data_IF_090287584352
#
_entry.id   IF_090287584352
#
_cell.length_a   1.000
_cell.length_b   1.000
_cell.length_c   1.000
_cell.angle_alpha   90.00
_cell.angle_beta   90.00
_cell.angle_gamma   90.00
#
_symmetry.space_group_name_H-M   'P 1'
#
loop_
_entity.id
_entity.type
_entity.pdbx_description
1 polymer ?
#
# COMPACT_ATOMS: atom_id res chain seq x y z
N UNK A 1 -33.11 -34.10 15.83
CA UNK A 1 -32.80 -32.98 15.69
C UNK A 1 -31.17 -32.57 15.34
N UNK A 2 -31.47 -32.74 14.06
CA UNK A 2 -30.28 -32.18 13.23
C UNK A 2 -30.04 -30.36 13.34
N UNK A 3 -29.61 -29.83 14.20
CA UNK A 3 -29.27 -28.55 14.27
C UNK A 3 -28.78 -27.36 13.15
N UNK A 4 -29.44 -26.27 12.48
CA UNK A 4 -29.39 -25.49 11.25
C UNK A 4 -27.69 -25.89 10.38
N UNK A 5 -27.69 -26.56 9.46
CA UNK A 5 -26.64 -26.57 8.88
C UNK A 5 -25.99 -24.73 8.79
N UNK A 6 -24.63 -24.62 9.47
CA UNK A 6 -24.48 -23.59 9.04
C UNK A 6 -23.95 -23.18 7.63
N UNK A 7 -23.94 -22.20 6.99
CA UNK A 7 -23.48 -22.30 5.43
C UNK A 7 -21.89 -21.94 5.44
N UNK A 8 -20.70 -22.47 4.38
CA UNK A 8 -19.81 -22.12 4.54
C UNK A 8 -19.57 -20.62 5.01
N UNK A 9 -20.10 -19.95 3.83
CA UNK A 9 -20.17 -18.64 4.10
C UNK A 9 -20.58 -17.96 5.34
N UNK A 10 -21.41 -18.43 5.73
CA UNK A 10 -21.97 -17.51 7.51
C UNK A 10 -20.77 -18.17 8.13
N UNK A 11 -20.36 -19.03 8.27
CA UNK A 11 -18.98 -19.56 9.22
C UNK A 11 -18.17 -18.60 8.59
N UNK A 12 -17.49 -18.35 7.24
CA UNK A 12 -15.94 -17.77 7.43
C UNK A 12 -16.45 -16.36 7.40
N UNK A 13 -18.00 -15.58 6.81
CA UNK A 13 -18.18 -14.20 8.02
C UNK A 13 -18.41 -13.97 9.30
N UNK A 14 -18.57 -15.09 10.03
CA UNK A 14 -18.77 -14.81 11.45
C UNK A 14 -16.75 -15.07 12.23
N UNK A 15 -15.76 -15.70 11.32
CA UNK A 15 -14.43 -15.59 11.97
C UNK A 15 -14.06 -14.17 11.44
N UNK A 16 -14.52 -13.77 10.03
CA UNK A 16 -13.96 -12.42 9.67
C UNK A 16 -14.17 -11.79 10.63
N UNK A 17 -15.52 -11.29 11.17
CA UNK A 17 -16.05 -10.66 12.16
C UNK A 17 -15.38 -10.81 13.42
N UNK A 18 -15.52 -11.42 13.84
CA UNK A 18 -14.65 -11.75 14.99
C UNK A 18 -13.05 -11.34 15.13
N UNK A 19 -12.92 -12.03 14.38
CA UNK A 19 -11.03 -11.36 14.02
C UNK A 19 -11.21 -9.46 14.23
N UNK A 20 -11.73 -9.18 13.37
CA UNK A 20 -12.11 -7.63 13.20
C UNK A 20 -11.87 -7.10 14.65
N UNK A 21 -13.46 -7.54 15.66
CA UNK A 21 -13.55 -7.58 17.04
C UNK A 21 -12.23 -7.55 17.60
N UNK A 22 -11.58 -8.73 17.44
CA UNK A 22 -10.30 -8.97 18.14
C UNK A 22 -9.58 -8.02 18.53
N UNK A 23 -8.80 -7.59 16.80
CA UNK A 23 -8.04 -6.34 16.62
C UNK A 23 -8.37 -5.08 17.12
N UNK A 24 -9.61 -4.47 16.72
CA UNK A 24 -10.15 -3.25 17.18
C UNK A 24 -10.22 -3.56 18.93
N UNK A 25 -10.23 -4.77 19.62
CA UNK A 25 -10.54 -4.43 20.80
C UNK A 25 -8.60 -4.56 21.44
N UNK A 26 -7.89 -4.46 20.39
CA UNK A 26 -6.36 -4.81 20.82
C UNK A 26 -6.15 -6.29 21.51
N UNK A 27 -7.17 -7.34 21.40
CA UNK A 27 -6.52 -8.13 21.54
C UNK A 27 -5.14 -9.11 20.99
N UNK A 28 -5.19 -8.58 19.90
CA UNK A 28 -4.81 -9.20 18.95
C UNK A 28 -4.15 -8.44 17.69
N UNK A 29 -2.83 -8.22 17.53
CA UNK A 29 -1.77 -7.89 16.72
C UNK A 29 -1.86 -7.75 15.24
N UNK A 30 -1.77 -6.95 14.56
CA UNK A 30 -1.94 -7.28 13.13
C UNK A 30 0.06 -7.32 12.75
N UNK A 31 0.52 -8.41 12.61
CA UNK A 31 2.05 -8.61 11.73
C UNK A 31 2.18 -8.84 10.46
N UNK A 32 2.64 -8.17 9.72
CA UNK A 32 2.99 -8.12 8.49
C UNK A 32 4.47 -9.10 8.08
N UNK A 33 4.41 -10.41 7.61
CA UNK A 33 5.21 -11.21 7.31
C UNK A 33 5.39 -11.55 5.50
N UNK A 34 4.62 -11.03 4.80
CA UNK A 34 4.45 -10.97 2.97
C UNK A 34 3.70 -12.20 3.21
N UNK A 35 2.85 -13.08 3.74
CA UNK A 35 1.87 -14.54 3.93
C UNK A 35 1.00 -14.25 4.18
N UNK A 36 0.55 -13.74 5.35
CA UNK A 36 -0.27 -14.30 6.61
C UNK A 36 -1.51 -12.62 6.39
N UNK A 37 -1.50 -11.85 5.61
CA UNK A 37 -2.69 -10.82 5.64
C UNK A 37 -3.92 -11.07 5.31
N UNK A 38 -4.44 -11.51 6.01
CA UNK A 38 -6.39 -11.32 6.23
C UNK A 38 -7.12 -9.85 6.07
N UNK A 39 -8.43 -10.18 5.14
CA UNK A 39 -9.36 -9.00 5.07
C UNK A 39 -10.37 -8.63 6.34
N UNK A 40 -9.91 -8.88 7.28
CA UNK A 40 -10.44 -8.42 8.81
C UNK A 40 -9.20 -7.08 9.26
N UNK A 41 -8.02 -8.09 8.85
CA UNK A 41 -6.68 -7.19 9.21
C UNK A 41 -6.59 -5.26 8.73
N UNK A 42 -6.65 -5.68 6.99
CA UNK A 42 -6.83 -4.21 5.98
C UNK A 42 -8.01 -3.92 6.30
N UNK A 43 -9.49 -4.48 7.40
CA UNK A 43 -10.35 -3.54 7.13
C UNK A 43 -10.10 -2.83 8.70
N UNK A 44 -9.51 -3.37 9.67
CA UNK A 44 -9.16 -3.09 10.59
C UNK A 44 -7.98 -1.59 10.88
N UNK A 45 -7.33 -1.64 9.65
CA UNK A 45 -6.27 -0.64 9.14
C UNK A 45 -7.10 0.52 8.72
N UNK A 46 -7.92 0.32 7.55
CA UNK A 46 -8.72 0.76 6.76
C UNK A 46 -9.63 1.91 7.75
N UNK A 47 -10.44 1.40 8.64
CA UNK A 47 -11.76 1.97 8.97
C UNK A 47 -11.30 2.28 10.43
N UNK A 48 -10.45 1.30 10.88
CA UNK A 48 -10.41 1.71 12.58
C UNK A 48 -8.93 2.16 13.14
N UNK A 49 -8.28 2.28 12.53
CA UNK A 49 -6.91 3.22 12.59
C UNK A 49 -5.72 2.08 13.27
N UNK A 50 -6.19 1.12 13.30
CA UNK A 50 -5.66 -0.13 14.10
C UNK A 50 -3.75 -0.42 13.46
N UNK A 51 -2.74 0.33 14.18
CA UNK A 51 -1.46 -0.04 12.91
C UNK A 51 -0.75 -1.34 12.68
N UNK A 52 -0.27 -1.98 12.14
CA UNK A 52 0.74 -3.16 12.14
C UNK A 52 1.54 -2.85 11.96
N UNK A 53 2.38 -4.01 12.67
CA UNK A 53 4.01 -3.69 12.84
C UNK A 53 4.86 -4.86 11.70
N UNK A 54 5.68 -4.50 11.57
CA UNK A 54 6.49 -5.43 10.59
C UNK A 54 7.03 -6.77 11.26
N UNK A 55 6.90 -7.85 10.99
CA UNK A 55 7.59 -8.72 11.34
C UNK A 55 8.70 -8.97 11.61
N UNK A 56 9.88 -9.23 12.91
CA UNK A 56 10.66 -9.02 13.09
C UNK A 56 11.87 -10.59 13.34
N UNK A 57 10.91 -11.59 12.56
CA UNK A 57 11.59 -12.46 12.02
C UNK A 57 13.10 -12.12 11.08
N UNK A 58 14.03 -12.88 11.67
CA UNK A 58 15.55 -12.65 11.01
C UNK A 58 15.22 -13.25 9.39
N UNK A 59 14.29 -14.19 9.21
CA UNK A 59 14.61 -14.55 7.91
C UNK A 59 13.60 -13.57 6.83
N UNK A 60 12.86 -13.12 7.14
CA UNK A 60 12.07 -12.02 6.48
C UNK A 60 12.84 -10.92 5.92
N UNK A 61 14.11 -10.27 7.01
CA UNK A 61 15.24 -9.38 6.83
C UNK A 61 16.01 -10.56 5.60
N UNK A 62 16.49 -11.30 6.23
CA UNK A 62 17.59 -12.46 4.86
C UNK A 62 16.84 -12.43 3.70
N UNK A 63 15.59 -12.40 3.49
CA UNK A 63 14.83 -12.69 2.06
C UNK A 63 14.86 -11.41 1.46
N UNK A 64 14.52 -9.97 2.23
CA UNK A 64 14.28 -8.91 1.75
C UNK A 64 16.12 -8.92 1.10
N UNK A 65 16.76 -8.95 2.12
CA UNK A 65 18.73 -8.52 1.56
C UNK A 65 19.29 -9.57 0.39
N UNK A 66 18.80 -10.62 0.47
CA UNK A 66 19.04 -12.06 -0.73
C UNK A 66 18.46 -11.13 -1.84
N UNK A 67 17.00 -10.20 -1.64
CA UNK A 67 16.24 -9.90 -2.97
C UNK A 67 17.26 -8.91 -3.66
N UNK A 68 17.51 -7.59 -2.50
CA UNK A 68 19.06 -6.52 -3.25
C UNK A 68 19.88 -6.91 -3.89
N UNK A 69 20.43 -7.68 -3.08
CA UNK A 69 21.51 -8.46 -3.70
C UNK A 69 21.70 -9.10 -4.71
N UNK A 70 20.93 -10.03 -5.23
CA UNK A 70 20.26 -10.44 -6.32
C UNK A 70 20.27 -9.85 -7.30
N UNK A 71 19.35 -8.52 -7.20
CA UNK A 71 19.34 -7.47 -8.12
C UNK A 71 20.43 -6.48 -8.87
N UNK A 72 21.23 -6.36 -7.59
CA UNK A 72 22.57 -5.81 -7.43
C UNK A 72 23.98 -7.03 -8.57
N UNK A 73 23.77 -7.92 -8.39
CA UNK A 73 24.35 -8.62 -9.16
C UNK A 73 24.07 -8.74 -10.75
N UNK A 74 22.38 -8.50 -10.61
CA UNK A 74 22.29 -8.55 -11.72
C UNK A 74 22.40 -7.31 -13.01
N UNK A 75 22.70 -6.53 -12.32
CA UNK A 75 23.12 -4.88 -13.01
C UNK A 75 24.78 -5.08 -13.16
N UNK A 76 25.39 -5.50 -12.19
CA UNK A 76 26.57 -5.77 -11.95
C UNK A 76 27.46 -6.60 -13.19
N UNK A 77 26.53 -7.45 -13.77
CA UNK A 77 26.77 -8.16 -15.12
C UNK A 77 26.02 -7.31 -16.44
N UNK A 78 25.92 -6.12 -16.28
CA UNK A 78 25.53 -5.85 -16.84
C UNK A 78 24.18 -5.89 -17.87
N UNK A 79 23.31 -6.73 -17.09
CA UNK A 79 22.05 -7.91 -17.52
C UNK A 79 20.86 -6.01 -17.50
N UNK A 80 20.09 -6.58 -18.59
CA UNK A 80 19.19 -6.09 -18.82
C UNK A 80 18.00 -6.14 -17.62
N UNK A 81 17.76 -5.06 -17.18
CA UNK A 81 16.47 -5.05 -16.30
C UNK A 81 15.34 -3.84 -16.34
N UNK A 82 13.85 -4.34 -16.93
CA UNK A 82 12.82 -3.33 -17.07
C UNK A 82 12.52 -2.57 -16.05
N UNK A 83 12.35 -0.96 -16.26
CA UNK A 83 12.55 -0.17 -15.28
C UNK A 83 13.42 -0.08 -14.11
N UNK A 84 14.31 -0.35 -14.29
CA UNK A 84 15.97 -0.72 -13.61
C UNK A 84 17.08 0.27 -14.28
N UNK A 85 17.68 -0.41 -15.54
CA UNK A 85 18.31 0.38 -16.18
C UNK A 85 18.17 0.40 -17.61
N UNK A 86 16.55 0.52 -17.95
CA UNK A 86 15.69 0.63 -18.99
C UNK A 86 15.00 1.68 -18.28
N UNK A 87 14.24 2.47 -19.52
CA UNK A 87 12.74 3.40 -19.84
C UNK A 87 11.73 2.23 -19.17
N UNK A 88 10.48 3.33 -18.98
CA UNK A 88 9.22 3.08 -18.71
C UNK A 88 8.34 3.12 -20.26
N UNK A 89 7.62 1.76 -20.14
CA UNK A 89 6.30 2.29 -21.37
C UNK A 89 6.96 2.09 -22.77
N UNK A 90 6.89 2.83 -23.23
CA UNK A 90 6.90 3.13 -25.00
C UNK A 90 9.12 3.48 -24.94
N UNK A 91 9.80 3.26 -23.75
CA UNK A 91 10.72 4.26 -23.54
C UNK A 91 11.25 2.80 -23.30
N UNK A 92 11.06 2.13 -22.88
CA UNK A 92 11.31 0.19 -22.84
C UNK A 92 12.82 -0.10 -22.98
N UNK A 93 13.19 -0.12 -24.58
CA UNK A 93 14.01 -0.34 -25.15
C UNK A 93 14.99 0.79 -24.80
N UNK A 94 15.34 1.67 -24.06
CA UNK A 94 15.92 3.16 -23.90
C UNK A 94 17.05 2.48 -22.52
N UNK A 95 18.34 2.74 -22.65
CA UNK A 95 18.98 1.88 -21.64
C UNK A 95 19.79 3.33 -20.60
N UNK A 96 20.08 3.41 -19.51
CA UNK A 96 20.91 4.40 -18.68
C UNK A 96 21.63 3.57 -17.56
N UNK A 97 22.47 3.80 -17.33
CA UNK A 97 23.06 3.84 -16.19
C UNK A 97 22.82 4.45 -14.92
N UNK A 98 22.51 5.56 -15.02
CA UNK A 98 21.98 6.56 -14.38
C UNK A 98 20.18 6.06 -13.42
N UNK A 99 20.86 5.13 -12.67
CA UNK A 99 19.44 4.33 -11.82
C UNK A 99 18.68 5.16 -11.15
N UNK A 100 19.23 5.77 -9.97
CA UNK A 100 18.26 6.82 -9.35
C UNK A 100 17.90 7.98 -9.78
N UNK A 101 18.54 8.39 -10.78
CA UNK A 101 17.86 9.74 -11.71
C UNK A 101 16.41 9.11 -12.52
N UNK A 102 16.56 7.88 -12.98
CA UNK A 102 15.65 6.78 -13.47
C UNK A 102 14.71 6.65 -12.47
N UNK A 103 14.36 6.18 -11.31
CA UNK A 103 13.16 6.48 -10.23
C UNK A 103 12.81 7.89 -9.89
N UNK A 104 13.88 8.83 -9.68
CA UNK A 104 13.07 10.27 -9.25
C UNK A 104 12.51 10.86 -11.03
N UNK A 105 13.00 10.50 -11.85
CA UNK A 105 12.01 11.30 -12.91
C UNK A 105 10.75 9.99 -13.38
N UNK A 106 10.83 8.79 -12.85
CA UNK A 106 9.58 8.41 -12.74
C UNK A 106 8.42 8.91 -11.64
N UNK A 107 9.13 9.19 -10.58
CA UNK A 107 7.88 9.63 -9.38
C UNK A 107 7.36 10.60 -10.16
N UNK A 108 7.97 11.55 -10.92
CA UNK A 108 7.95 12.80 -10.93
C UNK A 108 7.18 12.73 -12.36
N UNK A 109 7.22 11.66 -12.98
CA UNK A 109 6.47 11.82 -14.21
C UNK A 109 5.41 11.42 -13.94
N UNK A 110 4.64 10.30 -12.65
CA UNK A 110 3.62 9.65 -12.23
C UNK A 110 2.79 10.92 -11.41
N UNK A 111 3.41 11.94 -10.88
CA UNK A 111 2.72 12.86 -10.16
C UNK A 111 1.75 14.17 -10.78
N UNK A 112 0.71 13.48 -11.62
CA UNK A 112 -0.34 14.11 -13.10
C UNK A 112 -1.55 14.29 -12.65
N UNK A 113 -1.57 13.78 -10.85
CA UNK A 113 -2.99 13.74 -10.35
C UNK A 113 -3.58 15.28 -10.97
N UNK A 114 -4.88 15.82 -10.54
CA UNK A 114 -5.16 16.91 -10.48
C UNK A 114 -5.80 16.80 -9.43
N UNK A 115 -6.06 17.92 -8.51
CA UNK A 115 -6.71 18.26 -7.06
C UNK A 115 -6.92 19.86 -7.27
N UNK A 116 -8.63 19.53 -6.68
CA UNK A 116 -9.40 21.21 -6.68
C UNK A 116 -9.42 21.46 -5.68
N UNK A 117 -9.53 22.55 -5.36
CA UNK A 117 -10.21 23.92 -4.30
C UNK A 117 -10.85 22.61 -3.89
N UNK A 118 -12.00 22.72 -4.08
CA UNK A 118 -13.03 21.63 -3.26
C UNK A 118 -12.98 20.66 -2.79
N UNK A 119 -11.42 19.90 -3.50
CA UNK A 119 -11.32 18.78 -2.47
C UNK A 119 -9.90 19.13 -1.37
N UNK A 120 -10.30 20.05 -1.06
CA UNK A 120 -9.42 20.73 0.41
C UNK A 120 -10.52 21.26 1.33
N UNK A 121 -11.51 21.08 1.11
CA UNK A 121 -12.61 21.08 1.58
C UNK A 121 -13.34 19.88 1.85
N UNK A 122 -13.30 18.82 1.96
CA UNK A 122 -14.55 17.30 1.98
C UNK A 122 -16.16 17.79 2.77
N UNK A 123 -16.13 18.61 3.26
CA UNK A 123 -17.58 19.18 3.84
C UNK A 123 -18.88 20.44 2.08
N UNK A 124 -17.56 21.13 1.55
CA UNK A 124 -18.32 21.39 0.37
C UNK A 124 -18.48 20.37 -0.83
N UNK A 125 -18.14 19.03 -0.71
CA UNK A 125 -18.46 18.00 -1.89
C UNK A 125 -20.06 18.10 -1.82
N UNK A 126 -20.87 17.68 -2.77
CA UNK A 126 -22.11 17.29 -2.91
C UNK A 126 -22.28 15.78 -3.70
N UNK A 127 -23.45 15.26 -4.04
CA UNK A 127 -23.24 14.09 -4.42
C UNK A 127 -23.09 14.09 -5.76
N UNK A 128 -23.42 15.53 -6.53
CA UNK A 128 -23.80 15.83 -7.35
C UNK A 128 -22.08 16.11 -8.18
N UNK A 129 -20.98 16.37 -7.49
CA UNK A 129 -19.72 16.68 -7.05
C UNK A 129 -19.23 15.88 -6.02
N UNK A 130 -18.81 14.56 -6.60
CA UNK A 130 -18.11 13.79 -5.61
C UNK A 130 -16.37 14.71 -5.76
N UNK A 131 -16.08 14.71 -4.44
CA UNK A 131 -14.36 14.41 -4.00
C UNK A 131 -13.55 13.60 -5.32
N UNK A 132 -12.47 14.01 -5.82
CA UNK A 132 -11.63 13.71 -6.76
C UNK A 132 -10.11 12.83 -5.42
N UNK A 133 -10.04 13.22 -4.70
CA UNK A 133 -9.21 12.36 -4.28
C UNK A 133 -9.29 11.42 -3.63
N UNK A 134 -8.71 10.28 -3.50
CA UNK A 134 -8.81 8.95 -2.92
C UNK A 134 -9.21 8.89 -1.58
N UNK A 135 -9.94 8.33 -0.68
CA UNK A 135 -10.97 8.41 0.73
C UNK A 135 -9.10 7.86 1.29
N UNK A 136 -9.25 8.52 2.61
CA UNK A 136 -7.98 8.30 3.31
C UNK A 136 -8.23 6.89 4.23
N UNK A 137 -8.81 5.69 4.14
CA UNK A 137 -9.37 4.45 4.78
C UNK A 137 -8.65 3.65 3.08
N UNK A 138 -9.49 4.00 1.39
CA UNK A 138 -8.38 3.59 0.61
C UNK A 138 -7.18 3.95 0.74
N UNK A 139 -6.40 4.91 1.14
CA UNK A 139 -4.83 4.89 1.18
C UNK A 139 -4.34 4.03 2.42
N UNK A 140 -4.77 3.98 3.07
CA UNK A 140 -4.44 3.53 4.90
C UNK A 140 -4.71 1.50 4.11
N UNK A 141 -5.71 1.26 3.52
CA UNK A 141 -5.76 -0.25 3.54
C UNK A 141 -4.41 -0.39 2.09
N UNK A 142 -4.02 0.39 1.19
CA UNK A 142 -3.44 0.38 -0.02
C UNK A 142 -2.06 0.22 0.74
N UNK A 143 -1.48 1.38 1.40
CA UNK A 143 -0.30 1.42 2.04
C UNK A 143 -0.23 1.26 3.68
N UNK A 144 -0.39 0.01 4.41
CA UNK A 144 -0.62 -0.26 5.97
C UNK A 144 0.03 0.40 6.34
N UNK A 145 1.93 0.27 5.83
CA UNK A 145 2.71 0.56 6.59
C UNK A 145 3.02 2.29 6.50
N UNK A 146 2.18 3.03 6.24
CA UNK A 146 2.46 4.78 5.49
C UNK A 146 1.24 4.97 7.09
N UNK A 147 2.35 5.99 7.38
CA UNK A 147 1.70 7.09 8.26
C UNK A 147 0.05 7.88 7.34
N UNK A 148 -0.92 8.19 7.95
CA UNK A 148 -1.85 9.18 7.61
C UNK A 148 -1.38 10.32 7.39
N UNK A 149 -0.49 11.21 7.68
CA UNK A 149 -0.11 12.29 7.80
C UNK A 149 0.67 12.42 6.01
N UNK A 150 0.64 10.97 5.40
CA UNK A 150 1.15 11.23 3.99
C UNK A 150 0.28 11.37 2.78
N UNK A 151 -0.79 11.31 3.58
CA UNK A 151 -2.40 11.51 2.96
C UNK A 151 -3.12 13.03 2.73
N UNK A 152 -2.35 13.56 3.62
CA UNK A 152 -2.62 14.58 4.28
C UNK A 152 -1.59 16.21 4.08
N UNK A 153 -0.52 15.87 3.16
CA UNK A 153 -0.14 16.74 3.09
C UNK A 153 0.27 17.13 1.44
N UNK A 154 -0.86 17.77 1.30
CA UNK A 154 -0.96 18.78 0.25
C UNK A 154 -0.05 19.82 0.32
N UNK A 155 0.96 20.03 1.34
CA UNK A 155 1.79 20.48 1.51
C UNK A 155 3.29 20.81 0.74
N UNK A 156 3.62 19.49 0.07
CA UNK A 156 4.68 19.12 0.07
C UNK A 156 5.03 19.95 -1.41
N UNK A 157 3.52 20.30 -2.15
CA UNK A 157 4.05 21.43 -3.83
C UNK A 157 3.84 22.81 -3.74
N UNK A 158 4.39 22.92 -2.53
CA UNK A 158 4.33 24.62 -2.46
C UNK A 158 5.26 25.47 -1.82
N UNK A 159 6.61 24.43 -2.46
CA UNK A 159 7.80 25.89 -2.26
C UNK A 159 8.60 25.84 -3.91
N UNK A 160 8.15 26.58 -4.29
CA UNK A 160 9.53 27.14 -5.53
C UNK A 160 8.43 29.00 -6.09
#
# INVERSE_FOLDING_TARGET
MTGPKSSAHTSATLQIWRRLRDLRAKKASIVLDGDSLDIASVVAVARHGVKPVISSDPDLARRLDLSVDALAAYIARDWVVYGVNTGFGGSADARTDHLVDLQVHLLQHTQSAIVTSADRDPAANSERQPGHVMPPETCAATAPSASPSCAASSTCCTTT
#
